data_IF_323381939438
#
_entry.id   IF_323381939438
#
_cell.length_a   1.000
_cell.length_b   1.000
_cell.length_c   1.000
_cell.angle_alpha   90.00
_cell.angle_beta   90.00
_cell.angle_gamma   90.00
#
_symmetry.space_group_name_H-M   'P 1'
#
loop_
_entity.id
_entity.type
_entity.pdbx_description
1 polymer ?
#
# COMPACT_ATOMS: atom_id res chain seq x y z
N UNK A 1 -4.63 -11.51 1.18
CA UNK A 1 -3.10 -10.64 0.67
C UNK A 1 -2.24 -10.99 -0.23
N UNK A 2 -2.48 -12.54 -0.19
CA UNK A 2 -1.15 -13.38 -1.20
C UNK A 2 0.63 -13.75 -0.94
N UNK A 3 0.46 -13.24 0.61
CA UNK A 3 1.75 -13.50 1.72
C UNK A 3 1.88 -14.97 2.28
N UNK A 4 2.90 -15.50 2.62
CA UNK A 4 3.23 -16.80 2.59
C UNK A 4 3.54 -16.90 4.34
N UNK A 5 3.05 -16.97 5.27
CA UNK A 5 4.08 -17.02 6.52
C UNK A 5 4.73 -18.11 6.83
N UNK A 6 5.94 -17.29 7.01
CA UNK A 6 7.53 -17.98 6.60
C UNK A 6 7.88 -18.69 8.34
N UNK A 7 6.94 -18.28 9.00
CA UNK A 7 6.88 -18.41 10.92
C UNK A 7 5.78 -17.90 11.10
N UNK A 8 5.85 -18.38 12.81
CA UNK A 8 4.27 -18.11 13.54
C UNK A 8 4.14 -16.64 14.04
N UNK A 9 5.22 -15.69 13.78
CA UNK A 9 4.84 -14.25 13.46
C UNK A 9 5.31 -13.36 12.28
N UNK A 10 5.92 -14.01 11.79
CA UNK A 10 6.70 -13.70 10.38
C UNK A 10 6.13 -13.98 9.08
N UNK A 11 5.53 -12.89 8.43
CA UNK A 11 4.71 -13.55 6.91
C UNK A 11 5.61 -12.91 6.29
N UNK A 12 5.81 -13.69 4.86
CA UNK A 12 6.39 -13.09 3.64
C UNK A 12 5.38 -12.71 2.51
N UNK A 13 5.22 -11.42 2.85
CA UNK A 13 4.36 -10.12 1.89
C UNK A 13 4.41 -10.36 0.72
N UNK A 14 3.50 -10.92 -0.34
CA UNK A 14 3.70 -10.27 -1.90
C UNK A 14 4.48 -9.02 -1.90
N UNK A 15 4.61 -8.87 -3.51
CA UNK A 15 5.31 -7.54 -3.89
C UNK A 15 4.56 -6.70 -3.73
N UNK A 16 4.76 -5.80 -2.92
CA UNK A 16 3.91 -4.66 -2.73
C UNK A 16 3.16 -4.37 -1.29
N UNK A 17 3.47 -5.42 -0.81
CA UNK A 17 2.93 -5.36 0.54
C UNK A 17 3.97 -5.66 1.53
N UNK A 18 3.01 -5.11 3.08
CA UNK A 18 3.99 -4.99 4.11
C UNK A 18 3.38 -5.42 6.04
N UNK A 19 3.80 -4.81 6.55
CA UNK A 19 3.30 -5.32 7.77
C UNK A 19 3.47 -6.76 8.48
N UNK A 20 2.96 -7.05 9.40
CA UNK A 20 3.40 -8.48 9.86
C UNK A 20 2.22 -9.55 9.11
N UNK A 21 0.77 -8.74 8.97
CA UNK A 21 -0.13 -9.68 8.34
C UNK A 21 -0.09 -9.28 7.12
N UNK A 22 0.58 -8.37 6.30
CA UNK A 22 0.64 -7.96 5.08
C UNK A 22 -0.50 -7.55 4.51
N UNK A 23 -1.32 -6.68 5.59
CA UNK A 23 -2.64 -5.67 5.24
C UNK A 23 -1.76 -4.41 4.90
N UNK A 24 -0.63 -4.03 5.05
CA UNK A 24 -0.18 -2.93 4.43
C UNK A 24 0.17 -2.44 3.17
N UNK A 25 -0.51 -1.65 2.17
CA UNK A 25 0.19 -1.75 0.65
C UNK A 25 1.02 -0.36 0.88
N UNK A 26 2.25 -0.99 -0.16
CA UNK A 26 3.41 -0.06 -0.18
C UNK A 26 2.94 0.28 -1.74
N UNK A 27 3.10 2.19 -1.45
CA UNK A 27 3.26 2.94 -2.74
C UNK A 27 4.46 2.98 -2.94
N UNK A 28 5.21 3.32 -3.82
CA UNK A 28 6.49 3.55 -4.33
C UNK A 28 7.17 4.76 -4.34
N UNK A 29 5.85 5.53 -5.17
CA UNK A 29 6.01 7.04 -5.58
C UNK A 29 5.27 7.66 -3.91
N UNK A 30 4.86 7.14 -3.14
CA UNK A 30 4.09 7.46 -1.93
C UNK A 30 2.70 8.18 -2.54
N UNK A 31 1.74 8.39 -1.87
CA UNK A 31 0.38 9.15 -1.61
C UNK A 31 0.27 10.64 -1.15
N UNK A 32 0.69 11.61 -2.22
CA UNK A 32 0.59 12.81 -1.19
C UNK A 32 -0.75 13.10 -1.02
N UNK A 33 -1.00 14.95 -0.50
CA UNK A 33 -2.34 15.40 0.08
C UNK A 33 -3.25 14.44 0.95
N UNK A 34 -2.61 14.10 2.06
CA UNK A 34 -3.22 12.97 2.41
C UNK A 34 -4.11 11.48 1.98
N UNK A 35 -3.83 11.62 0.53
CA UNK A 35 -4.38 10.40 0.01
C UNK A 35 -3.44 9.23 0.47
N UNK A 36 -4.41 7.91 0.55
CA UNK A 36 -3.65 6.89 1.20
C UNK A 36 -3.64 5.86 0.29
N UNK A 37 -2.63 4.93 0.38
CA UNK A 37 -2.27 3.88 -0.52
C UNK A 37 -3.26 2.10 0.11
N UNK A 38 -4.12 2.17 -0.51
CA UNK A 38 -5.17 1.18 -0.30
C UNK A 38 -4.96 0.09 -1.20
N UNK A 39 -4.38 -0.23 -2.37
CA UNK A 39 -3.31 -1.24 -3.24
C UNK A 39 -1.91 -0.52 -3.56
N UNK A 40 -1.30 -1.97 -3.76
CA UNK A 40 0.08 -1.65 -4.51
C UNK A 40 0.33 -0.69 -4.93
N UNK A 41 1.04 0.57 -5.13
CA UNK A 41 1.16 1.52 -6.50
C UNK A 41 0.30 2.33 -6.60
N UNK A 42 -1.02 1.87 -5.80
CA UNK A 42 -2.66 2.46 -5.94
C UNK A 42 -3.42 3.67 -4.71
N UNK A 43 -3.03 4.40 -5.40
CA UNK A 43 -3.60 5.80 -4.36
C UNK A 43 -4.91 6.15 -4.41
N UNK A 44 -5.78 6.01 -3.32
CA UNK A 44 -6.96 6.75 -2.60
C UNK A 44 -6.62 8.22 -2.34
N UNK A 45 -7.19 9.34 -3.66
CA UNK A 45 -6.79 10.51 -3.11
C UNK A 45 -8.43 10.99 -2.54
N UNK A 46 -7.90 12.02 -1.54
CA UNK A 46 -8.77 13.20 -1.20
C UNK A 46 -10.09 13.79 -1.92
N UNK A 47 -10.93 14.29 -1.80
CA UNK A 47 -11.52 14.99 -2.71
C UNK A 47 -10.99 16.42 -3.32
N UNK A 48 -10.84 16.72 -4.19
CA UNK A 48 -9.95 17.00 -5.07
C UNK A 48 -8.69 16.95 -5.47
N UNK A 49 -8.32 16.22 -5.60
CA UNK A 49 -6.97 15.45 -5.74
C UNK A 49 -6.98 14.70 -7.01
N UNK A 50 -5.93 14.16 -7.39
CA UNK A 50 -6.14 13.18 -8.72
C UNK A 50 -4.66 12.79 -9.25
N UNK A 51 -4.79 11.96 -9.86
CA UNK A 51 -3.34 11.06 -10.79
C UNK A 51 -2.64 9.66 -9.40
N UNK A 52 -1.94 9.31 -10.15
CA UNK A 52 -1.04 8.36 -9.51
C UNK A 52 -0.60 8.48 -8.23
N UNK A 53 -0.22 9.80 -7.46
CA UNK A 53 0.34 9.97 -6.47
C UNK A 53 -0.68 11.64 -5.89
N UNK A 54 -2.11 11.37 -6.50
CA UNK A 54 -2.76 12.72 -5.85
C UNK A 54 -2.50 13.61 -5.52
N UNK A 55 -1.09 14.14 -6.72
CA UNK A 55 -0.89 15.53 -6.77
C UNK A 55 -1.62 16.48 -7.91
N UNK A 56 -2.24 16.20 -8.80
CA UNK A 56 -3.49 16.63 -9.76
C UNK A 56 -4.68 16.96 -9.40
#
# INVERSE_FOLDING_TARGET
NGGVCTGPTTCACATGWSGDTCTTAICTNGCQNGGQCTAPDICTCTAGWSGATCTL
#
